data_IF_209922884409
#
_entry.id   IF_209922884409
#
_cell.length_a   1.000
_cell.length_b   1.000
_cell.length_c   1.000
_cell.angle_alpha   90.00
_cell.angle_beta   90.00
_cell.angle_gamma   90.00
#
_symmetry.space_group_name_H-M   'P 1'
#
loop_
_entity.id
_entity.type
_entity.pdbx_description
1 polymer ?
#
# COMPACT_ATOMS: atom_id res chain seq x y z
N UNK A 1 -23.90 12.38 -0.32
CA UNK A 1 -23.42 12.26 -0.02
C UNK A 1 -22.79 12.22 1.37
N UNK A 2 -22.37 11.17 1.80
CA UNK A 2 -22.50 11.20 3.24
C UNK A 2 -20.79 10.71 3.93
N UNK A 3 -20.25 10.73 4.71
CA UNK A 3 -18.64 9.81 5.48
C UNK A 3 -18.83 9.41 6.36
N UNK A 4 -20.18 8.99 6.62
CA UNK A 4 -20.52 8.37 8.09
C UNK A 4 -21.13 6.70 7.58
N UNK A 5 -21.17 6.40 6.64
CA UNK A 5 -21.69 5.15 6.42
C UNK A 5 -21.38 4.09 7.50
N UNK A 6 -21.60 3.19 8.04
CA UNK A 6 -21.32 1.95 8.43
C UNK A 6 -21.94 0.75 8.04
N UNK A 7 -20.59 -0.06 8.40
CA UNK A 7 -21.12 -1.51 8.31
C UNK A 7 -20.89 -2.58 9.64
N UNK A 8 -21.99 -2.99 10.07
CA UNK A 8 -22.18 -4.29 10.94
C UNK A 8 -21.69 -5.35 10.87
N UNK A 9 -20.59 -5.51 11.12
CA UNK A 9 -19.80 -6.77 11.35
C UNK A 9 -20.30 -7.63 12.64
N UNK A 10 -20.89 -8.78 12.54
CA UNK A 10 -20.97 -9.76 13.68
C UNK A 10 -20.11 -11.11 13.92
N UNK A 11 -20.53 -11.85 14.35
CA UNK A 11 -19.62 -12.89 14.60
C UNK A 11 -20.30 -14.24 14.32
N UNK A 12 -21.78 -13.89 14.84
CA UNK A 12 -22.68 -15.10 14.99
C UNK A 12 -23.99 -15.05 14.67
N UNK A 13 -24.61 -15.55 14.37
CA UNK A 13 -26.53 -15.73 13.53
C UNK A 13 -26.92 -16.25 14.47
N UNK A 14 -28.02 -16.13 15.30
CA UNK A 14 -28.89 -16.97 16.31
C UNK A 14 -30.33 -17.00 15.42
N UNK A 15 -30.82 -18.10 15.17
CA UNK A 15 -31.99 -18.48 14.24
C UNK A 15 -32.87 -18.48 15.79
N UNK A 16 -33.93 -18.30 15.72
CA UNK A 16 -35.61 -18.24 16.41
C UNK A 16 -36.41 -18.24 15.62
N UNK A 17 -37.37 -17.72 15.67
CA UNK A 17 -38.24 -17.40 15.23
C UNK A 17 -37.89 -16.22 13.97
N UNK A 18 -36.90 -15.41 14.37
CA UNK A 18 -36.19 -13.87 13.63
C UNK A 18 -34.70 -14.27 13.62
N UNK A 19 -33.63 -14.33 13.00
CA UNK A 19 -32.21 -13.90 13.06
C UNK A 19 -32.12 -13.15 13.37
N UNK A 20 -30.88 -13.33 14.81
CA UNK A 20 -30.52 -12.57 15.40
C UNK A 20 -29.14 -12.08 15.21
N UNK A 21 -28.39 -10.78 15.52
CA UNK A 21 -27.00 -10.77 14.88
C UNK A 21 -26.18 -10.81 16.57
N UNK A 22 -25.34 -11.77 17.00
CA UNK A 22 -24.70 -11.72 18.14
C UNK A 22 -23.00 -10.80 17.76
N UNK A 23 -22.69 -10.15 18.74
CA UNK A 23 -21.12 -9.49 18.97
C UNK A 23 -21.05 -9.00 17.60
N UNK A 24 -21.75 -7.60 17.57
CA UNK A 24 -21.65 -7.08 16.86
C UNK A 24 -20.80 -5.61 16.57
N UNK A 25 -20.31 -5.65 15.56
CA UNK A 25 -18.88 -4.02 15.75
C UNK A 25 -20.09 -3.31 14.62
N UNK A 26 -19.22 -1.67 14.92
CA UNK A 26 -19.46 -0.63 13.73
C UNK A 26 -18.36 -0.56 12.85
N UNK A 27 -18.40 -0.57 11.51
CA UNK A 27 -17.12 -0.05 10.79
C UNK A 27 -17.14 0.25 9.92
N UNK A 28 -16.53 1.32 9.67
CA UNK A 28 -16.39 2.13 8.16
C UNK A 28 -16.80 1.37 7.16
N UNK A 29 -17.66 1.98 6.69
CA UNK A 29 -18.04 0.71 5.04
C UNK A 29 -16.81 0.86 3.70
N UNK A 30 -16.32 2.04 3.69
CA UNK A 30 -15.53 2.45 2.43
C UNK A 30 -14.13 1.60 2.39
N UNK A 31 -13.80 1.96 3.97
CA UNK A 31 -12.24 1.06 3.88
C UNK A 31 -12.55 0.10 4.08
N UNK A 32 -13.65 -0.87 5.55
CA UNK A 32 -13.63 -1.98 5.40
C UNK A 32 -13.91 -2.69 3.90
N UNK A 33 -14.34 -2.03 2.66
CA UNK A 33 -15.02 -2.90 1.68
C UNK A 33 -13.21 -2.63 1.01
N UNK A 34 -12.91 -1.76 1.12
CA UNK A 34 -11.54 -1.64 -0.13
C UNK A 34 -10.10 -2.33 0.67
N UNK A 35 -10.71 -3.06 1.95
CA UNK A 35 -9.26 -3.92 2.34
C UNK A 35 -9.73 -4.87 2.60
N UNK A 36 -11.73 -5.51 2.53
CA UNK A 36 -11.04 -6.91 3.18
C UNK A 36 -12.08 -7.74 2.03
N UNK A 37 -12.90 -6.79 0.86
CA UNK A 37 -13.25 -7.60 -0.15
C UNK A 37 -12.55 -8.64 -0.58
N UNK A 38 -13.30 -9.37 -1.48
CA UNK A 38 -12.67 -10.26 -2.44
C UNK A 38 -12.78 -9.73 -3.92
N UNK A 39 -13.65 -9.20 -4.36
CA UNK A 39 -13.50 -8.38 -5.49
C UNK A 39 -14.26 -7.03 -5.32
N UNK A 40 -13.30 -5.89 -6.21
CA UNK A 40 -13.55 -4.89 -6.25
C UNK A 40 -13.40 -4.12 -8.36
N UNK A 41 -14.70 -4.09 -8.51
CA UNK A 41 -14.91 -3.68 -9.69
C UNK A 41 -14.95 -1.84 -9.74
N UNK A 42 -14.64 -1.34 -11.15
CA UNK A 42 -14.27 -0.03 -10.67
C UNK A 42 -14.91 0.34 -12.58
N UNK A 43 -15.18 1.85 -12.67
CA UNK A 43 -15.28 2.24 -14.19
C UNK A 43 -13.93 3.37 -14.36
N UNK A 44 -13.64 4.03 -15.39
CA UNK A 44 -12.57 4.49 -15.82
C UNK A 44 -11.93 5.22 -15.03
N UNK A 45 -12.86 6.17 -14.50
CA UNK A 45 -13.03 7.33 -13.32
C UNK A 45 -12.41 6.58 -12.06
N UNK A 46 -12.62 6.05 -11.70
CA UNK A 46 -12.70 4.99 -10.54
C UNK A 46 -13.69 5.87 -9.60
N UNK A 47 -14.50 7.02 -10.24
CA UNK A 47 -15.42 7.77 -9.07
C UNK A 47 -16.75 6.46 -8.89
N UNK A 48 -16.99 5.01 -9.98
CA UNK A 48 -17.80 4.28 -9.22
C UNK A 48 -17.19 2.79 -8.62
N UNK A 49 -17.54 2.48 -7.70
CA UNK A 49 -16.72 1.28 -7.29
C UNK A 49 -17.68 0.18 -6.84
N UNK A 50 -17.40 -1.16 -7.27
CA UNK A 50 -18.32 -2.16 -6.57
C UNK A 50 -17.99 -3.01 -5.92
N UNK A 51 -18.31 -3.06 -5.02
CA UNK A 51 -17.54 -4.70 -4.23
C UNK A 51 -18.58 -5.73 -3.27
N UNK A 52 -17.94 -6.85 -4.15
CA UNK A 52 -18.54 -8.46 -3.86
C UNK A 52 -19.59 -8.13 -4.79
N UNK A 53 -19.76 -7.65 -6.35
CA UNK A 53 -20.67 -7.34 -7.26
C UNK A 53 -22.12 -6.72 -6.65
N UNK A 54 -22.05 -6.57 -5.71
CA UNK A 54 -23.97 -6.22 -4.72
C UNK A 54 -23.80 -5.05 -4.04
N UNK A 55 -22.71 -4.32 -3.70
CA UNK A 55 -22.52 -3.04 -2.67
C UNK A 55 -21.80 -2.14 -3.76
N UNK A 56 -22.25 -1.30 -4.57
CA UNK A 56 -21.90 -0.04 -5.04
C UNK A 56 -21.38 1.18 -3.83
N UNK A 57 -20.25 2.10 -4.49
CA UNK A 57 -19.88 2.92 -3.80
C UNK A 57 -19.83 3.83 -5.09
N UNK A 58 -20.28 5.49 -4.60
CA UNK A 58 -19.86 6.26 -5.80
C UNK A 58 -19.38 7.52 -4.95
N UNK A 59 -18.34 7.78 -5.04
CA UNK A 59 -17.51 8.89 -4.90
C UNK A 59 -17.61 9.90 -5.23
N UNK A 60 -17.41 11.51 -4.75
CA UNK A 60 -17.79 12.19 -5.56
C UNK A 60 -16.83 13.29 -6.29
N UNK A 61 -15.44 12.55 -5.67
CA UNK A 61 -14.37 12.86 -6.23
C UNK A 61 -13.41 12.08 -6.50
N UNK A 62 -13.27 11.51 -7.78
CA UNK A 62 -12.17 10.96 -8.15
C UNK A 62 -10.87 10.98 -8.53
N UNK A 63 -10.67 12.17 -7.68
CA UNK A 63 -8.99 12.16 -7.80
C UNK A 63 -8.79 11.38 -6.12
N UNK A 64 -10.05 11.63 -5.25
CA UNK A 64 -10.01 11.30 -3.71
C UNK A 64 -9.73 9.88 -4.19
N UNK A 65 -10.86 9.44 -5.07
CA UNK A 65 -11.18 7.55 -5.25
C UNK A 65 -10.03 6.64 -5.20
N UNK A 66 -9.02 7.88 -6.95
CA UNK A 66 -7.94 6.72 -7.14
C UNK A 66 -6.65 6.87 -5.87
N UNK A 67 -6.69 8.26 -5.54
CA UNK A 67 -6.07 8.20 -3.69
C UNK A 67 -6.10 7.19 -3.23
N UNK A 68 -6.90 6.60 -2.73
CA UNK A 68 -7.92 5.99 -1.63
C UNK A 68 -7.25 4.28 -2.46
N UNK A 69 -7.74 3.94 -4.07
CA UNK A 69 -7.35 3.00 -4.56
C UNK A 69 -5.75 2.70 -4.28
N UNK A 70 -5.49 3.24 -4.21
CA UNK A 70 -3.41 3.55 -5.03
C UNK A 70 -3.26 3.40 -3.18
N UNK A 71 -3.72 3.41 -2.04
CA UNK A 71 -3.40 3.44 -0.70
C UNK A 71 -3.82 2.37 -0.41
N UNK A 72 -4.75 1.71 -0.81
CA UNK A 72 -5.72 0.87 -0.10
C UNK A 72 -4.81 -0.90 -1.07
N UNK A 73 -4.41 -0.71 -1.95
CA UNK A 73 -3.81 -1.65 -2.83
C UNK A 73 -2.42 -2.15 -2.66
N UNK A 74 -1.50 -1.07 -2.03
CA UNK A 74 -0.31 -1.10 -1.52
C UNK A 74 -0.32 -1.70 0.50
N UNK A 75 -1.65 -1.34 0.79
CA UNK A 75 -2.19 -1.34 2.17
C UNK A 75 -2.00 -3.10 2.46
N UNK A 76 -2.84 -3.60 1.04
CA UNK A 76 -3.00 -5.00 0.99
C UNK A 76 -2.44 -5.70 0.44
N UNK A 77 -0.87 -5.09 0.02
CA UNK A 77 -0.07 -5.99 -0.60
C UNK A 77 1.10 -6.38 0.47
N UNK A 78 1.42 -5.05 1.23
CA UNK A 78 2.09 -4.86 2.53
C UNK A 78 1.96 -6.00 3.63
N UNK A 79 0.06 -5.86 4.05
CA UNK A 79 0.02 -7.28 4.79
C UNK A 79 0.25 -8.29 4.38
N UNK A 80 -0.32 -8.51 3.34
CA UNK A 80 -0.34 -9.88 2.83
C UNK A 80 1.66 -10.39 3.03
N UNK A 81 2.37 -9.40 2.26
CA UNK A 81 3.68 -9.57 2.08
C UNK A 81 4.01 -10.11 4.05
N UNK A 82 3.30 -9.13 4.51
CA UNK A 82 4.32 -9.49 6.06
C UNK A 82 3.31 -10.43 6.73
N UNK A 83 2.30 -10.72 6.44
CA UNK A 83 1.77 -11.89 7.07
C UNK A 83 2.28 -13.47 6.31
N UNK A 84 2.75 -13.46 5.37
CA UNK A 84 3.43 -14.45 4.50
C UNK A 84 4.88 -14.75 5.07
N UNK A 85 5.11 -13.82 5.38
CA UNK A 85 6.65 -14.20 6.08
C UNK A 85 6.43 -14.42 7.41
N UNK A 86 5.45 -13.92 8.07
CA UNK A 86 5.02 -14.46 9.48
C UNK A 86 4.58 -15.43 9.68
N UNK A 87 4.17 -16.17 8.70
CA UNK A 87 3.60 -17.51 9.01
C UNK A 87 4.87 -18.35 8.15
N UNK A 88 5.73 -18.30 7.14
CA UNK A 88 6.98 -18.48 6.50
C UNK A 88 7.31 -19.11 7.70
N UNK A 89 8.05 -17.95 9.24
CA UNK A 89 8.71 -18.48 9.91
C UNK A 89 8.11 -19.47 10.88
N UNK A 90 6.27 -19.08 11.05
CA UNK A 90 6.07 -19.99 11.72
C UNK A 90 5.70 -21.43 11.69
N UNK A 91 6.33 -21.98 10.36
CA UNK A 91 5.96 -22.93 9.79
C UNK A 91 7.82 -23.57 9.57
N UNK A 92 8.68 -22.68 9.56
CA UNK A 92 10.28 -23.25 9.73
C UNK A 92 10.33 -23.44 11.19
N UNK A 93 9.89 -22.43 12.01
CA UNK A 93 10.30 -22.67 13.70
C UNK A 93 9.60 -24.39 13.91
N UNK A 94 8.51 -24.48 13.56
CA UNK A 94 7.89 -26.01 13.49
C UNK A 94 8.88 -27.17 12.74
N UNK A 95 9.74 -26.98 12.04
CA UNK A 95 10.62 -27.70 11.50
C UNK A 95 11.96 -27.95 11.92
N UNK A 96 12.33 -26.42 12.17
CA UNK A 96 13.86 -26.48 12.69
C UNK A 96 13.98 -26.71 14.36
N UNK A 97 12.48 -27.35 15.10
CA UNK A 97 12.48 -28.24 16.28
C UNK A 97 13.25 -29.48 16.15
N UNK A 98 13.59 -29.90 14.58
CA UNK A 98 14.80 -31.07 14.27
C UNK A 98 16.17 -30.85 14.15
N UNK A 99 16.77 -29.32 13.86
CA UNK A 99 18.05 -29.02 13.23
C UNK A 99 18.48 -27.21 13.69
N UNK A 100 19.67 -26.99 13.88
CA UNK A 100 20.03 -25.97 14.70
C UNK A 100 20.21 -24.97 13.39
N UNK A 101 19.33 -23.50 14.14
CA UNK A 101 19.86 -22.09 13.13
C UNK A 101 21.06 -22.16 12.00
N UNK A 102 19.86 -20.95 11.03
CA UNK A 102 20.56 -20.57 9.95
C UNK A 102 19.47 -19.09 10.05
N UNK A 103 19.71 -18.13 10.38
CA UNK A 103 19.05 -16.84 10.57
C UNK A 103 18.41 -16.30 9.03
N UNK A 104 16.91 -16.34 9.43
CA UNK A 104 16.40 -15.41 8.22
C UNK A 104 15.90 -14.03 8.77
N UNK A 105 16.58 -13.04 8.12
CA UNK A 105 15.85 -11.47 8.93
C UNK A 105 14.35 -11.49 9.80
N UNK A 106 14.43 -11.24 10.91
CA UNK A 106 12.90 -11.31 11.59
C UNK A 106 12.00 -10.01 10.84
N UNK A 107 11.08 -10.08 10.32
CA UNK A 107 10.06 -9.24 10.33
C UNK A 107 10.15 -8.26 11.58
N UNK A 108 10.43 -6.86 11.22
CA UNK A 108 10.68 -6.20 11.94
C UNK A 108 9.56 -5.55 13.01
N UNK A 109 10.02 -5.53 14.23
CA UNK A 109 8.44 -4.94 14.96
C UNK A 109 7.90 -3.67 15.01
N UNK A 110 8.94 -2.85 13.98
CA UNK A 110 9.10 -1.52 13.60
C UNK A 110 7.86 -1.76 12.25
N UNK A 111 8.65 -3.13 11.60
CA UNK A 111 7.29 -2.76 10.33
C UNK A 111 6.09 -3.15 10.68
N UNK A 112 5.74 -4.30 11.48
CA UNK A 112 4.59 -4.15 12.11
C UNK A 112 3.78 -2.85 12.86
N UNK A 113 4.36 -2.37 13.15
CA UNK A 113 4.03 -1.15 13.94
C UNK A 113 3.94 0.10 13.07
N UNK A 114 4.59 0.19 11.95
CA UNK A 114 4.23 1.14 10.91
C UNK A 114 3.43 0.72 10.13
N UNK A 115 2.77 -0.73 9.70
CA UNK A 115 1.46 -1.28 8.73
C UNK A 115 0.32 -1.22 9.84
N UNK A 116 0.90 -0.70 11.30
CA UNK A 116 -0.64 -1.17 11.87
C UNK A 116 -0.51 0.62 12.35
N UNK A 117 0.02 1.14 11.61
CA UNK A 117 -0.21 3.28 11.90
C UNK A 117 -0.77 3.37 10.96
N UNK A 118 -0.18 3.23 9.60
CA UNK A 118 -1.03 3.09 7.95
C UNK A 118 -2.17 2.83 7.97
N UNK A 119 -2.35 1.74 8.26
CA UNK A 119 -3.72 1.10 8.93
C UNK A 119 -5.13 1.72 9.65
N UNK A 120 -3.98 2.60 10.31
CA UNK A 120 -5.37 3.03 11.19
C UNK A 120 -5.64 4.39 10.79
N UNK A 121 -4.72 5.27 10.09
CA UNK A 121 -4.35 6.21 9.22
C UNK A 121 -5.37 6.52 7.97
N UNK A 122 -5.82 5.04 7.36
CA UNK A 122 -6.51 4.89 6.23
C UNK A 122 -8.25 4.70 6.98
N UNK A 123 -8.14 4.13 7.74
CA UNK A 123 -9.24 3.81 8.65
C UNK A 123 -10.41 5.06 9.21
N UNK A 124 -9.33 5.92 9.07
CA UNK A 124 -9.82 7.46 10.08
C UNK A 124 -10.24 7.82 8.82
N UNK A 125 -9.67 8.13 7.75
CA UNK A 125 -9.60 9.00 6.53
C UNK A 125 -11.39 9.12 6.17
N UNK A 126 -11.71 10.59 6.05
CA UNK A 126 -12.96 11.55 5.89
C UNK A 126 -13.24 11.40 4.14
N UNK A 127 -13.73 10.75 3.68
CA UNK A 127 -14.16 11.02 2.06
C UNK A 127 -15.68 11.23 1.99
N UNK A 128 -16.47 11.45 1.59
CA UNK A 128 -17.56 11.21 1.49
C UNK A 128 -18.33 10.44 -0.09
N UNK A 129 -18.76 10.04 0.23
CA UNK A 129 -19.67 8.91 -0.90
C UNK A 129 -21.17 8.74 -0.46
N UNK A 130 -21.57 8.01 -1.65
CA UNK A 130 -22.31 7.27 -1.70
C UNK A 130 -22.85 5.73 -1.43
N UNK A 131 -23.37 4.23 -0.39
CA UNK A 131 -23.59 2.95 -0.89
C UNK A 131 -24.86 3.13 -0.86
N UNK A 132 -24.88 1.87 -1.76
CA UNK A 132 -26.00 1.98 -2.46
C UNK A 132 -26.01 -0.22 -2.71
N UNK A 133 -27.12 -0.42 -2.09
CA UNK A 133 -26.89 -2.35 -2.65
C UNK A 133 -27.69 -1.91 -4.09
N UNK A 134 -27.06 -2.75 -4.68
CA UNK A 134 -27.70 -3.26 -6.15
C UNK A 134 -28.35 -3.90 -6.45
N UNK A 135 -29.87 -4.10 -7.13
CA UNK A 135 -30.79 -4.96 -7.52
C UNK A 135 -30.25 -5.61 -7.78
N UNK A 136 -30.89 -7.42 -8.01
CA UNK A 136 -30.66 -8.16 -8.76
C UNK A 136 -30.61 -7.90 -10.68
N UNK A 137 -31.65 -7.02 -11.24
CA UNK A 137 -31.55 -6.32 -12.54
C UNK A 137 -30.15 -5.80 -12.90
N UNK A 138 -29.62 -4.73 -11.95
CA UNK A 138 -28.61 -3.86 -11.87
C UNK A 138 -27.07 -4.37 -11.91
N UNK A 139 -27.69 -5.88 -11.29
CA UNK A 139 -26.41 -6.83 -10.85
C UNK A 139 -26.20 -7.54 -12.00
N UNK A 140 -27.13 -7.69 -13.16
CA UNK A 140 -27.06 -8.39 -14.55
C UNK A 140 -26.35 -7.86 -15.32
N UNK A 141 -26.95 -6.36 -15.42
CA UNK A 141 -26.31 -5.70 -16.21
C UNK A 141 -25.42 -4.59 -16.12
N UNK A 142 -24.29 -5.21 -15.15
CA UNK A 142 -23.13 -4.54 -13.96
C UNK A 142 -22.05 -4.55 -15.46
N UNK A 143 -21.81 -5.39 -15.88
CA UNK A 143 -20.27 -5.54 -16.70
C UNK A 143 -20.39 -5.09 -18.32
N UNK A 144 -19.73 -4.80 -18.56
CA UNK A 144 -19.61 -4.36 -20.52
C UNK A 144 -19.21 -6.07 -20.87
N UNK A 145 -18.13 -6.93 -20.18
CA UNK A 145 -18.05 -8.19 -20.67
C UNK A 145 -17.11 -8.17 -22.09
N UNK A 146 -16.91 -9.14 -22.44
CA UNK A 146 -15.34 -9.55 -22.64
C UNK A 146 -15.60 -8.53 -24.36
N UNK A 147 -16.06 -8.12 -24.75
CA UNK A 147 -15.91 -7.88 -26.41
C UNK A 147 -15.12 -6.25 -26.63
N UNK A 148 -15.26 -5.59 -25.56
CA UNK A 148 -15.25 -3.63 -25.57
C UNK A 148 -13.38 -3.49 -24.87
N UNK A 149 -12.89 -4.08 -25.42
CA UNK A 149 -11.19 -3.75 -24.84
C UNK A 149 -11.12 -2.57 -25.90
N UNK A 150 -10.61 -1.56 -25.28
CA UNK A 150 -9.87 -0.39 -25.94
C UNK A 150 -9.00 -0.44 -25.50
N UNK A 151 -7.88 -0.87 -26.51
CA UNK A 151 -6.67 -0.78 -26.41
C UNK A 151 -6.28 -0.64 -24.88
N UNK A 152 -5.26 -1.45 -24.70
CA UNK A 152 -4.35 -1.51 -23.18
C UNK A 152 -3.59 0.03 -23.08
N UNK A 153 -3.52 1.02 -22.23
CA UNK A 153 -2.48 2.06 -22.37
C UNK A 153 -0.95 1.15 -21.99
N UNK A 154 -0.20 1.29 -22.87
CA UNK A 154 0.93 0.62 -22.86
C UNK A 154 1.60 2.35 -23.08
N UNK A 155 2.17 2.37 -21.85
CA UNK A 155 3.45 3.39 -21.55
C UNK A 155 4.49 2.59 -20.76
N UNK A 156 5.62 1.72 -21.89
CA UNK A 156 6.70 1.16 -21.01
C UNK A 156 7.93 1.93 -20.64
N UNK A 157 7.86 1.31 -18.88
CA UNK A 157 8.91 2.26 -17.99
C UNK A 157 8.75 3.03 -17.11
N UNK A 158 7.21 3.60 -16.88
CA UNK A 158 6.57 4.56 -16.14
C UNK A 158 5.74 3.66 -15.05
N UNK A 159 5.26 2.44 -15.30
CA UNK A 159 4.02 1.69 -14.88
C UNK A 159 4.77 0.21 -14.80
N UNK A 160 5.02 -0.08 -13.47
CA UNK A 160 5.92 -1.20 -12.97
C UNK A 160 5.39 -2.18 -14.71
N UNK A 161 6.33 -3.22 -15.09
CA UNK A 161 6.29 -4.60 -16.14
C UNK A 161 4.92 -5.30 -15.98
N UNK A 162 3.79 -5.13 -15.62
CA UNK A 162 2.55 -5.87 -15.46
C UNK A 162 2.32 -5.61 -16.28
N UNK A 163 2.27 -5.91 -17.15
CA UNK A 163 0.93 -6.49 -18.41
C UNK A 163 -0.34 -6.64 -17.86
N UNK A 164 -1.24 -5.26 -17.94
CA UNK A 164 -2.72 -5.36 -17.98
C UNK A 164 -3.21 -6.65 -18.43
N UNK A 165 -4.10 -7.57 -18.26
CA UNK A 165 -4.48 -8.82 -18.71
C UNK A 165 -6.16 -8.28 -18.90
N UNK A 166 -7.19 -8.51 -19.66
CA UNK A 166 -8.23 -8.58 -19.71
C UNK A 166 -8.66 -9.80 -19.14
N UNK A 167 -9.76 -8.86 -18.28
CA UNK A 167 -10.66 -10.12 -17.50
C UNK A 167 -11.84 -10.77 -17.88
N UNK A 168 -11.69 -11.91 -18.36
CA UNK A 168 -12.04 -12.99 -19.44
C UNK A 168 -13.93 -12.85 -19.31
N UNK A 169 -14.75 -12.57 -17.90
CA UNK A 169 -15.96 -12.40 -18.20
C UNK A 169 -16.74 -10.58 -17.91
N UNK A 170 -16.18 -10.42 -17.12
CA UNK A 170 -16.39 -9.01 -16.50
C UNK A 170 -15.89 -7.97 -17.62
N UNK A 171 -14.83 -7.66 -18.73
CA UNK A 171 -14.24 -6.97 -19.67
C UNK A 171 -13.29 -6.26 -18.74
N UNK A 172 -12.46 -5.31 -19.19
CA UNK A 172 -11.89 -4.35 -18.61
C UNK A 172 -10.70 -4.74 -18.34
N UNK A 173 -9.82 -4.30 -17.40
CA UNK A 173 -8.33 -4.92 -17.19
C UNK A 173 -8.40 -5.26 -15.49
N UNK A 174 -8.05 -6.58 -15.58
CA UNK A 174 -7.25 -7.52 -14.29
C UNK A 174 -6.16 -6.32 -13.87
N UNK A 175 -6.23 -5.66 -12.72
CA UNK A 175 -4.89 -4.72 -12.05
C UNK A 175 -4.41 -5.83 -11.27
N UNK A 176 -5.25 -6.84 -10.39
CA UNK A 176 -4.88 -7.44 -9.23
C UNK A 176 -5.90 -8.47 -9.26
N UNK A 177 -5.86 -9.65 -7.89
CA UNK A 177 -6.55 -10.90 -7.89
C UNK A 177 -8.16 -10.32 -7.30
N UNK A 178 -8.27 -9.24 -6.83
CA UNK A 178 -9.10 -8.56 -6.15
C UNK A 178 -9.93 -7.45 -7.26
N UNK A 179 -9.03 -6.87 -7.91
CA UNK A 179 -9.21 -5.06 -8.65
C UNK A 179 -9.10 -5.98 -10.17
N UNK A 180 -10.62 -5.20 -10.77
CA UNK A 180 -10.99 -5.35 -12.03
C UNK A 180 -11.13 -3.47 -12.59
N UNK A 181 -10.07 -3.00 -12.95
CA UNK A 181 -10.66 -1.83 -13.67
C UNK A 181 -11.04 -1.61 -14.97
N UNK A 182 -12.08 -0.73 -14.80
CA UNK A 182 -13.10 -0.04 -16.46
C UNK A 182 -13.55 -1.05 -16.77
N UNK A 183 -15.01 -1.98 -15.67
CA UNK A 183 -15.40 -3.06 -15.72
C UNK A 183 -16.91 -3.00 -15.83
N UNK A 184 -17.03 -2.06 -15.47
CA UNK A 184 -18.33 -1.39 -15.01
C UNK A 184 -18.94 -0.63 -16.21
N UNK A 185 -20.15 -1.19 -16.40
CA UNK A 185 -21.71 -0.27 -17.56
C UNK A 185 -21.71 1.12 -16.52
N UNK A 186 -20.85 2.15 -17.91
CA UNK A 186 -20.84 3.55 -17.15
C UNK A 186 -22.23 4.14 -18.04
N UNK A 187 -22.85 4.97 -17.30
CA UNK A 187 -23.56 5.77 -18.61
C UNK A 187 -23.47 7.33 -18.76
N UNK A 188 -21.81 6.91 -18.20
CA UNK A 188 -21.30 8.55 -18.70
C UNK A 188 -19.83 8.22 -19.89
N UNK A 189 -19.98 9.20 -20.47
CA UNK A 189 -19.05 9.31 -21.90
C UNK A 189 -18.19 8.14 -22.07
N UNK A 190 -18.48 7.59 -23.03
CA UNK A 190 -17.45 6.48 -23.84
C UNK A 190 -15.65 6.87 -23.83
N UNK A 191 -15.58 8.22 -24.07
CA UNK A 191 -14.31 8.51 -23.55
C UNK A 191 -13.36 8.73 -22.42
N UNK A 192 -14.37 8.33 -21.30
CA UNK A 192 -13.72 8.09 -19.78
C UNK A 192 -12.14 7.76 -19.27
N UNK A 193 -12.34 6.93 -20.42
CA UNK A 193 -10.67 5.49 -20.26
C UNK A 193 -9.75 6.00 -20.35
N UNK A 194 -10.23 6.97 -21.31
CA UNK A 194 -9.13 7.73 -22.25
C UNK A 194 -8.75 9.32 -21.86
N UNK A 195 -9.55 9.61 -20.78
CA UNK A 195 -9.17 11.04 -20.70
C UNK A 195 -7.97 10.88 -19.57
N UNK A 196 -6.89 11.26 -20.03
CA UNK A 196 -5.79 11.81 -19.19
C UNK A 196 -6.29 13.37 -18.52
N UNK A 197 -5.69 13.45 -17.25
CA UNK A 197 -5.74 14.86 -16.96
C UNK A 197 -4.31 14.98 -15.91
N UNK A 198 -3.93 16.48 -15.55
CA UNK A 198 -2.69 16.55 -15.18
C UNK A 198 -2.77 16.64 -14.00
N UNK A 199 -1.49 15.48 -13.53
CA UNK A 199 -1.15 15.65 -12.20
C UNK A 199 0.03 15.34 -11.79
N UNK A 200 0.44 15.84 -10.24
CA UNK A 200 1.73 15.93 -10.03
C UNK A 200 2.02 15.06 -8.84
N UNK A 201 2.74 14.58 -8.95
CA UNK A 201 3.21 13.56 -7.83
C UNK A 201 3.74 13.95 -6.79
N UNK A 202 3.20 13.73 -5.47
CA UNK A 202 3.59 14.50 -4.37
C UNK A 202 4.70 13.76 -3.11
N UNK A 203 4.90 12.67 -4.14
CA UNK A 203 6.49 12.19 -3.90
C UNK A 203 7.27 12.19 -4.47
N UNK A 204 7.41 12.25 -5.70
CA UNK A 204 8.71 12.68 -6.91
C UNK A 204 8.49 13.99 -7.61
N UNK A 205 7.17 14.88 -7.43
CA UNK A 205 6.87 15.88 -8.18
C UNK A 205 6.67 15.83 -9.57
N UNK A 206 6.47 14.88 -10.58
CA UNK A 206 6.57 14.36 -11.42
C UNK A 206 4.94 15.16 -11.98
N UNK A 207 4.89 15.99 -13.15
CA UNK A 207 4.14 17.07 -13.84
C UNK A 207 3.52 16.50 -15.16
N UNK A 208 2.61 15.25 -15.32
CA UNK A 208 2.20 15.32 -16.45
C UNK A 208 0.71 14.72 -16.58
N UNK A 209 -0.06 14.65 -17.73
CA UNK A 209 -1.19 13.80 -18.09
C UNK A 209 -1.31 12.45 -17.98
N UNK A 210 -2.43 12.08 -16.94
CA UNK A 210 -2.21 10.84 -16.63
C UNK A 210 -3.72 10.26 -16.72
N UNK A 211 -3.99 8.77 -17.00
CA UNK A 211 -5.11 8.23 -16.70
C UNK A 211 -5.06 7.75 -15.15
N UNK A 212 -6.34 7.76 -14.96
CA UNK A 212 -6.54 6.90 -13.46
C UNK A 212 -5.82 5.65 -12.91
N UNK A 213 -5.72 4.85 -13.95
CA UNK A 213 -4.91 3.36 -14.11
C UNK A 213 -3.13 3.92 -14.07
N UNK A 214 -3.20 4.91 -14.67
CA UNK A 214 -1.11 5.54 -14.93
C UNK A 214 -1.31 5.57 -13.43
N UNK A 215 -2.20 6.74 -12.67
CA UNK A 215 -1.88 7.06 -11.46
C UNK A 215 -1.63 6.06 -10.72
N UNK A 216 -2.23 5.37 -10.52
CA UNK A 216 -2.73 4.13 -9.39
C UNK A 216 -1.07 3.46 -9.95
N UNK A 217 -1.01 3.28 -10.84
CA UNK A 217 0.06 2.04 -10.78
C UNK A 217 1.63 2.89 -10.56
N UNK A 218 1.85 4.47 -11.30
CA UNK A 218 2.71 5.22 -10.96
C UNK A 218 2.99 5.52 -9.29
N UNK A 219 1.83 5.49 -8.56
CA UNK A 219 1.83 5.75 -7.05
C UNK A 219 2.25 4.59 -6.08
N UNK A 220 1.92 3.47 -6.19
CA UNK A 220 2.86 1.77 -6.35
C UNK A 220 4.00 1.59 -6.78
N UNK A 221 4.26 2.12 -7.87
CA UNK A 221 5.72 1.69 -8.31
C UNK A 221 6.62 3.14 -8.17
N UNK A 222 6.32 3.93 -7.35
CA UNK A 222 7.01 5.41 -7.33
C UNK A 222 8.58 5.27 -6.18
N UNK A 223 9.84 5.46 -6.83
CA UNK A 223 10.91 5.61 -5.66
C UNK A 223 11.13 6.28 -4.71
N UNK A 224 10.35 7.68 -4.76
CA UNK A 224 10.15 8.33 -3.90
C UNK A 224 8.89 8.67 -2.99
N UNK A 225 8.29 7.41 -3.34
CA UNK A 225 7.07 7.05 -2.26
C UNK A 225 7.71 6.92 -0.64
N UNK A 226 7.43 6.89 0.28
CA UNK A 226 7.51 6.84 1.60
C UNK A 226 7.38 5.40 1.72
N UNK A 227 8.99 4.66 1.51
CA UNK A 227 8.29 2.86 1.56
C UNK A 227 10.05 3.00 1.59
N UNK A 228 10.54 2.50 2.87
CA UNK A 228 11.88 1.51 3.36
C UNK A 228 12.66 1.29 2.33
N UNK A 229 13.43 2.65 2.95
CA UNK A 229 15.51 2.55 3.35
C UNK A 229 15.49 2.34 4.97
N UNK A 230 16.01 0.88 4.99
CA UNK A 230 16.91 1.08 6.30
C UNK A 230 18.01 1.72 6.13
N UNK A 231 18.30 2.67 5.48
CA UNK A 231 19.28 2.97 5.14
C UNK A 231 20.29 4.50 4.74
N UNK A 232 18.67 5.42 4.93
CA UNK A 232 18.63 6.82 4.49
C UNK A 232 18.34 7.39 5.36
N UNK A 233 19.16 7.93 6.43
CA UNK A 233 18.83 8.83 7.26
C UNK A 233 19.06 10.06 6.15
N UNK A 234 18.29 10.83 6.00
CA UNK A 234 18.57 12.13 5.64
C UNK A 234 19.32 12.62 6.58
N UNK A 235 20.58 12.58 5.95
CA UNK A 235 21.64 13.93 6.92
C UNK A 235 20.68 15.58 6.97
N UNK A 236 20.25 15.13 8.13
CA UNK A 236 20.13 16.65 8.68
C UNK A 236 21.58 16.79 8.85
N UNK A 237 22.41 17.50 8.66
CA UNK A 237 23.63 17.97 9.00
C UNK A 237 23.74 18.04 10.75
N UNK A 238 24.09 16.72 10.91
CA UNK A 238 24.42 16.45 12.63
C UNK A 238 25.17 17.79 13.14
N UNK A 239 24.58 18.82 14.51
CA UNK A 239 25.59 19.39 14.84
C UNK A 239 27.21 19.27 15.07
N UNK A 240 27.88 19.66 14.82
CA UNK A 240 29.41 19.59 14.75
C UNK A 240 29.48 19.02 15.85
N UNK A 241 30.08 17.65 16.04
CA UNK A 241 30.30 16.65 16.61
C UNK A 241 31.67 17.39 17.73
N UNK A 242 31.31 17.89 18.85
CA UNK A 242 32.34 18.85 19.67
C UNK A 242 33.09 17.93 19.35
N UNK A 243 34.97 18.38 19.07
CA UNK A 243 35.98 17.95 18.68
C UNK A 243 36.72 18.73 20.04
N UNK A 244 36.87 17.84 21.06
CA UNK A 244 37.34 18.72 22.57
C UNK A 244 38.89 19.29 21.97
N UNK A 245 38.53 20.16 21.95
CA UNK A 245 40.07 21.52 21.37
C UNK A 245 41.47 21.16 21.93
N UNK A 246 41.46 20.00 22.47
CA UNK A 246 42.68 19.24 23.03
C UNK A 246 43.34 18.01 21.37
N UNK A 247 42.21 17.49 21.10
CA UNK A 247 42.63 16.31 20.12
C UNK A 247 43.49 17.15 18.96
N UNK A 248 44.30 15.98 18.91
CA UNK A 248 45.66 16.31 17.39
C UNK A 248 45.59 15.05 16.83
N UNK A 249 46.36 15.06 15.24
CA UNK A 249 46.31 13.89 14.85
C UNK A 249 47.55 13.40 15.51
N UNK A 250 48.01 11.86 15.40
CA UNK A 250 49.12 11.25 15.81
C UNK A 250 48.85 10.28 14.93
N UNK A 251 49.97 10.06 14.44
CA UNK A 251 50.57 8.65 13.46
C UNK A 251 51.11 7.82 14.73
N UNK A 252 50.80 6.45 14.52
CA UNK A 252 51.82 5.26 15.62
C UNK A 252 52.67 4.92 14.71
N UNK A 253 54.21 4.62 15.20
CA UNK A 253 54.74 4.24 14.16
C UNK A 253 55.04 2.76 14.25
N UNK A 254 54.07 2.46 15.74
CA UNK A 254 54.49 0.66 15.73
C UNK A 254 53.25 0.04 14.82
N UNK A 255 51.97 1.05 14.54
CA UNK A 255 51.07 0.10 14.00
C UNK A 255 50.39 0.87 12.46
N UNK A 256 51.36 2.00 12.32
CA UNK A 256 51.34 2.51 10.93
C UNK A 256 49.97 3.28 10.99
N UNK A 257 48.96 3.40 12.11
CA UNK A 257 47.95 4.21 12.00
C UNK A 257 47.76 5.23 12.20
N UNK A 258 47.21 6.01 11.63
CA UNK A 258 46.77 7.81 11.80
C UNK A 258 45.44 7.68 13.07
N UNK A 259 45.64 8.29 14.18
CA UNK A 259 44.58 8.81 15.14
C UNK A 259 44.72 10.20 15.65
N UNK A 260 42.99 10.62 16.07
CA UNK A 260 43.06 11.96 16.57
C UNK A 260 43.08 11.55 18.27
N UNK A 261 44.35 11.98 18.79
CA UNK A 261 44.21 11.51 20.25
C UNK A 261 44.42 12.94 21.09
N UNK A 262 44.25 13.03 21.99
CA UNK A 262 45.11 13.78 23.61
C UNK A 262 46.31 13.18 23.77
N UNK A 263 46.95 14.31 24.72
CA UNK A 263 48.49 13.76 24.68
C UNK A 263 47.93 12.33 25.81
N UNK A 264 47.47 12.39 26.87
CA UNK A 264 46.96 10.86 27.71
C UNK A 264 46.63 10.06 27.09
N UNK A 265 45.84 9.95 26.03
CA UNK A 265 45.41 8.83 24.61
C UNK A 265 46.45 8.14 23.95
N UNK A 266 47.39 9.20 23.63
CA UNK A 266 49.07 8.61 22.89
C UNK A 266 49.23 7.72 24.21
N UNK A 267 49.62 8.70 25.11
CA UNK A 267 50.59 7.63 26.22
C UNK A 267 49.96 6.21 26.40
N UNK A 268 48.53 6.41 26.62
CA UNK A 268 47.85 5.07 27.05
C UNK A 268 47.81 4.19 25.85
N UNK A 269 47.46 4.12 24.46
CA UNK A 269 48.31 3.99 23.29
C UNK A 269 49.47 3.26 23.35
N UNK A 270 50.42 4.47 23.52
CA UNK A 270 52.04 3.70 23.25
C UNK A 270 52.41 2.51 24.89
N UNK A 271 51.48 2.56 25.68
CA UNK A 271 51.54 1.50 26.48
C UNK A 271 50.80 -0.09 26.03
N UNK A 272 50.05 0.10 25.02
CA UNK A 272 49.16 -1.08 24.61
C UNK A 272 50.48 -1.64 23.96
N UNK A 273 51.21 -1.02 23.68
CA UNK A 273 52.69 -1.67 22.49
C UNK A 273 54.10 -2.41 23.21
N UNK A 274 53.78 -2.34 24.32
CA UNK A 274 54.72 -2.29 25.23
C UNK A 274 54.50 -4.15 25.85
#
# INVERSE_FOLDING_TARGET
>A
MSCKHQLLAFVSLLETNKPYLVNCVRIPALQSLLLFSRSIDTNGDCSRLVADGWLELQLADSESAVRLLATSLRLRVHWESALDRQLARQAQRRKLEQEEDMGSPAVSPQEVAALSRELLQFMVAKVPYRLRRLTGLEAQNLYVGPQTITTAPSLPGLFGNSTLSPHPTKGGYAVSDYLTYNCLTSDTDLYSDCLRSFWTCPHCGLHMPFTPLERIAHENTCPEAPGDDPGSEEAAPAPPQKTSALQRPYHCQVCGQDFHFTPTEVLRHRRQHV
#
